data_IF_096550183421
#
_entry.id   IF_096550183421
#
_cell.length_a   1.000
_cell.length_b   1.000
_cell.length_c   1.000
_cell.angle_alpha   90.00
_cell.angle_beta   90.00
_cell.angle_gamma   90.00
#
_symmetry.space_group_name_H-M   'P 1'
#
loop_
_entity.id
_entity.type
_entity.pdbx_description
1 polymer ?
#
# COMPACT_ATOMS: atom_id res chain seq x y z
N UNK A 1 9.55 -3.75 2.17
CA UNK A 1 10.36 -4.10 2.45
C UNK A 1 11.55 -4.22 1.71
N UNK A 2 12.94 -3.72 2.12
CA UNK A 2 14.14 -3.42 0.80
C UNK A 2 15.45 -4.65 1.92
N UNK A 3 14.85 -5.45 2.55
CA UNK A 3 16.17 -5.83 2.72
C UNK A 3 17.44 -6.64 2.22
N UNK A 4 18.76 -6.34 2.01
CA UNK A 4 19.30 -7.10 1.01
C UNK A 4 19.48 -8.59 1.07
N UNK A 5 19.15 -8.92 -0.11
CA UNK A 5 19.52 -10.71 -0.63
C UNK A 5 17.84 -10.85 -0.66
N UNK A 6 16.95 -9.95 -0.43
CA UNK A 6 15.11 -10.04 -0.49
C UNK A 6 14.91 -9.70 -2.00
N UNK A 7 13.87 -10.53 -2.72
CA UNK A 7 13.20 -10.07 -3.68
C UNK A 7 12.64 -8.92 -3.99
N UNK A 8 13.20 -7.69 -4.84
CA UNK A 8 12.63 -6.17 -4.56
C UNK A 8 13.62 -5.31 -4.01
N UNK A 9 14.62 -5.79 -3.54
CA UNK A 9 15.65 -5.27 -3.01
C UNK A 9 16.42 -4.06 -4.10
N UNK A 10 16.22 -3.09 -3.39
CA UNK A 10 16.55 -1.70 -4.42
C UNK A 10 17.51 -0.70 -2.82
N UNK A 11 18.62 0.07 -4.12
CA UNK A 11 18.91 1.36 -3.34
C UNK A 11 18.25 2.57 -3.30
N UNK A 12 18.82 3.63 -2.43
CA UNK A 12 17.90 4.77 -2.54
C UNK A 12 17.68 5.73 -3.78
N UNK A 13 19.16 5.31 -4.50
CA UNK A 13 18.73 6.19 -6.14
C UNK A 13 18.04 4.81 -7.18
N UNK A 14 18.11 3.93 -7.00
CA UNK A 14 17.64 2.94 -7.72
C UNK A 14 15.91 3.03 -7.51
N UNK A 15 15.10 3.55 -6.25
CA UNK A 15 13.87 3.62 -5.98
C UNK A 15 13.27 4.67 -6.33
N UNK A 16 14.31 5.79 -6.50
CA UNK A 16 14.01 7.25 -6.90
C UNK A 16 13.95 7.04 -8.51
N UNK A 17 14.86 6.61 -9.09
CA UNK A 17 14.44 5.81 -10.64
C UNK A 17 13.66 4.91 -11.15
N UNK A 18 13.43 4.03 -10.32
CA UNK A 18 12.09 3.34 -10.37
C UNK A 18 10.85 4.06 -9.91
N UNK A 19 10.54 5.26 -9.30
CA UNK A 19 9.28 5.63 -9.33
C UNK A 19 9.44 6.38 -10.68
N UNK A 20 10.15 7.33 -11.10
CA UNK A 20 10.29 8.39 -12.17
C UNK A 20 9.74 7.57 -13.22
N UNK A 21 10.50 5.98 -13.55
CA UNK A 21 10.33 5.22 -14.61
C UNK A 21 8.50 4.86 -14.58
N UNK A 22 8.23 4.38 -13.25
CA UNK A 22 6.84 4.44 -12.94
C UNK A 22 5.77 5.40 -13.40
N UNK A 23 6.35 6.31 -14.07
CA UNK A 23 5.11 7.45 -14.04
C UNK A 23 4.86 7.41 -12.24
N UNK A 24 5.45 7.65 -11.00
CA UNK A 24 5.02 7.73 -9.99
C UNK A 24 4.91 9.12 -9.44
N UNK A 25 4.28 9.24 -8.31
CA UNK A 25 4.03 10.90 -8.09
C UNK A 25 3.84 10.19 -6.46
N UNK A 26 4.50 9.44 -5.86
CA UNK A 26 4.43 9.33 -4.18
C UNK A 26 5.04 10.46 -3.10
N UNK A 27 4.62 10.89 -2.36
CA UNK A 27 5.49 12.23 -1.90
C UNK A 27 6.55 12.02 -1.02
N UNK A 28 6.88 9.99 -0.85
CA UNK A 28 8.05 10.05 -0.37
C UNK A 28 8.52 8.17 -0.50
N UNK A 29 9.68 7.65 -0.98
CA UNK A 29 9.66 5.92 -0.76
C UNK A 29 10.15 5.70 0.33
N UNK A 30 9.84 5.09 1.19
CA UNK A 30 10.89 4.91 2.62
C UNK A 30 10.93 2.82 2.50
N UNK A 31 12.76 3.38 2.13
CA UNK A 31 12.98 1.43 2.25
C UNK A 31 13.02 1.48 3.98
N UNK A 32 12.55 0.39 3.94
CA UNK A 32 12.42 -0.60 5.26
C UNK A 32 13.10 -1.63 5.33
N UNK A 33 14.39 -1.94 5.41
CA UNK A 33 15.23 -3.06 5.21
C UNK A 33 15.27 -4.33 6.29
N UNK A 34 15.62 -3.98 7.56
CA UNK A 34 14.99 -4.34 9.03
C UNK A 34 13.49 -4.57 8.96
N UNK A 35 12.38 -4.28 8.65
CA UNK A 35 11.32 -4.63 8.48
C UNK A 35 10.44 -3.75 9.21
N UNK A 36 10.98 -2.96 10.54
CA UNK A 36 10.44 -2.60 11.62
C UNK A 36 9.10 -1.95 11.27
N UNK A 37 9.16 -1.19 10.29
CA UNK A 37 7.97 -0.18 10.13
C UNK A 37 6.84 -1.17 9.39
N UNK A 38 7.13 -1.81 8.25
CA UNK A 38 6.55 -3.30 7.89
C UNK A 38 5.72 -3.64 8.79
N UNK A 39 6.09 -4.76 10.05
CA UNK A 39 5.78 -5.13 10.99
C UNK A 39 4.83 -4.54 11.95
N UNK A 40 5.53 -3.35 12.42
CA UNK A 40 4.45 -2.58 13.19
C UNK A 40 3.25 -2.25 12.61
N UNK A 41 2.83 -2.07 11.15
CA UNK A 41 1.66 -1.30 10.70
C UNK A 41 0.87 -3.08 10.39
N UNK A 42 1.82 -4.46 10.64
CA UNK A 42 1.38 -5.90 10.34
C UNK A 42 0.88 -5.51 8.96
N UNK A 43 2.10 -5.51 7.68
CA UNK A 43 1.74 -5.30 6.45
C UNK A 43 2.08 -6.83 5.87
N UNK A 44 1.36 -7.41 5.08
CA UNK A 44 1.18 -8.77 5.11
C UNK A 44 1.59 -8.83 3.34
N UNK A 45 0.72 -8.04 2.32
CA UNK A 45 0.98 -7.94 0.74
C UNK A 45 1.52 -7.10 0.71
N UNK A 46 1.79 -6.80 -0.99
CA UNK A 46 1.88 -5.55 -1.50
C UNK A 46 1.08 -6.10 -2.78
N UNK A 47 0.11 -5.07 -3.23
CA UNK A 47 0.01 -3.95 -1.76
C UNK A 47 -1.17 -3.76 -0.96
N UNK A 48 -0.82 -3.27 0.06
CA UNK A 48 -1.69 -3.29 1.05
C UNK A 48 -1.78 -1.77 1.33
N UNK A 49 -2.71 -1.34 2.04
CA UNK A 49 -3.24 0.20 1.99
C UNK A 49 -3.76 0.77 3.37
N UNK A 50 -3.06 1.75 3.86
CA UNK A 50 -3.20 2.07 4.97
C UNK A 50 -3.73 3.98 4.69
N UNK A 51 -4.66 4.01 5.65
CA UNK A 51 -5.71 5.65 5.67
C UNK A 51 -5.40 6.14 7.76
N UNK A 52 -4.41 6.88 7.50
CA UNK A 52 -4.36 7.37 9.19
C UNK A 52 -5.67 8.94 9.12
N UNK A 53 -6.60 8.79 9.84
CA UNK A 53 -7.32 10.47 9.73
C UNK A 53 -6.30 11.12 10.63
N UNK A 54 -6.80 12.40 10.54
CA UNK A 54 -6.33 13.78 11.56
C UNK A 54 -6.37 13.65 12.82
N UNK A 55 -7.37 12.55 13.74
CA UNK A 55 -7.51 12.13 14.95
C UNK A 55 -6.05 11.24 15.16
N UNK A 56 -5.12 11.14 14.62
CA UNK A 56 -4.16 9.58 14.39
C UNK A 56 -5.05 8.27 14.51
N UNK A 57 -6.33 8.35 14.40
CA UNK A 57 -7.45 6.51 13.86
C UNK A 57 -6.85 5.57 13.20
N UNK A 58 -6.08 4.46 13.13
CA UNK A 58 -6.62 3.78 11.36
C UNK A 58 -8.02 3.83 11.66
N UNK A 59 -8.26 4.81 10.10
CA UNK A 59 -9.69 4.44 9.05
C UNK A 59 -9.27 3.58 8.14
N UNK A 60 -8.19 2.72 7.60
CA UNK A 60 -8.40 2.13 6.72
C UNK A 60 -6.86 0.86 6.67
N UNK A 61 -7.55 0.05 6.75
CA UNK A 61 -6.18 -1.34 6.21
C UNK A 61 -6.78 -2.57 5.38
N UNK A 62 -6.80 -2.57 4.17
CA UNK A 62 -6.62 -3.20 3.20
C UNK A 62 -6.40 -3.48 2.17
N UNK A 63 -6.95 -4.16 1.16
CA UNK A 63 -6.58 -4.10 -0.03
C UNK A 63 -7.00 -2.42 -1.01
N UNK A 64 -6.53 -2.41 -2.07
CA UNK A 64 -6.18 -0.95 -3.39
C UNK A 64 -7.80 -1.00 -3.70
N UNK A 65 -8.22 -2.22 -3.84
CA UNK A 65 -9.61 -2.55 -4.91
C UNK A 65 -9.94 -4.29 -4.62
N UNK A 66 -11.32 -4.33 -5.18
CA UNK A 66 -11.81 -5.57 -5.27
C UNK A 66 -11.57 -6.51 -6.08
N UNK A 67 -10.93 -6.42 -6.75
CA UNK A 67 -10.27 -6.83 -8.45
C UNK A 67 -9.08 -7.49 -7.97
N UNK A 68 -8.72 -8.71 -7.27
CA UNK A 68 -7.26 -9.13 -7.31
C UNK A 68 -6.53 -9.62 -8.19
N UNK A 69 -6.45 -9.29 -9.28
CA UNK A 69 -5.96 -9.57 -10.66
C UNK A 69 -4.17 -8.95 -10.73
N UNK A 70 -3.37 -9.29 -11.52
CA UNK A 70 -1.70 -9.00 -11.79
C UNK A 70 -1.63 -8.36 -12.92
N UNK A 71 -3.48 -8.22 -13.99
CA UNK A 71 -2.91 -7.58 -14.96
C UNK A 71 -3.72 -6.64 -15.11
N UNK A 72 -2.58 -5.29 -15.64
CA UNK A 72 -3.07 -3.59 -15.94
C UNK A 72 -4.30 -3.34 -16.68
N UNK A 73 -4.79 -3.94 -17.35
CA UNK A 73 -6.16 -3.92 -18.07
C UNK A 73 -7.46 -4.68 -17.17
N UNK A 74 -6.97 -4.93 -16.29
CA UNK A 74 -8.18 -5.59 -15.79
C UNK A 74 -9.13 -4.65 -14.71
N UNK A 75 -8.19 -3.61 -14.33
CA UNK A 75 -8.95 -2.71 -13.15
C UNK A 75 -9.24 -1.06 -13.22
N UNK A 76 -10.42 -1.58 -14.77
CA UNK A 76 -10.76 -0.61 -15.37
C UNK A 76 -12.74 -1.37 -14.54
N UNK A 77 -13.61 -1.09 -13.69
CA UNK A 77 -14.66 -1.29 -13.50
C UNK A 77 -14.19 -1.56 -11.85
N UNK A 78 -13.38 -1.78 -11.18
CA UNK A 78 -13.05 -2.22 -10.14
C UNK A 78 -13.35 -1.15 -9.36
N UNK A 79 -13.69 -1.80 -8.25
CA UNK A 79 -14.21 -0.74 -7.12
C UNK A 79 -13.25 -0.39 -6.02
N UNK A 80 -12.55 1.09 -5.99
CA UNK A 80 -11.24 1.17 -5.49
C UNK A 80 -11.70 1.67 -3.71
N UNK A 81 -11.85 0.60 -2.93
CA UNK A 81 -12.07 1.34 -1.51
C UNK A 81 -10.86 2.48 -0.83
N UNK A 82 -9.54 2.35 -1.36
CA UNK A 82 -9.44 4.05 -1.12
C UNK A 82 -10.10 5.07 -0.95
N UNK A 83 -10.48 4.55 -2.72
CA UNK A 83 -10.78 6.41 -3.24
C UNK A 83 -12.46 6.40 -2.51
N UNK A 84 -12.88 5.26 -2.24
CA UNK A 84 -14.14 5.69 -0.98
C UNK A 84 -14.23 5.80 -0.41
N UNK A 85 -13.30 5.27 0.95
CA UNK A 85 -13.19 5.58 2.15
C UNK A 85 -12.37 7.24 2.55
N UNK A 86 -11.38 7.41 1.15
CA UNK A 86 -10.89 8.81 1.64
C UNK A 86 -12.23 10.13 1.14
N UNK A 87 -13.09 9.55 0.06
CA UNK A 87 -14.62 10.14 -0.16
C UNK A 87 -15.38 10.39 1.57
N UNK A 88 -15.41 9.36 2.02
CA UNK A 88 -16.26 9.06 2.77
C UNK A 88 -15.70 9.96 4.45
N UNK A 89 -14.48 9.84 4.41
CA UNK A 89 -13.91 10.55 5.30
C UNK A 89 -13.75 12.52 4.78
N UNK A 90 -13.39 12.66 3.76
CA UNK A 90 -13.75 14.07 3.48
C UNK A 90 -14.97 14.42 3.04
N UNK A 91 -15.81 13.89 3.64
CA UNK A 91 -17.82 14.22 3.82
C UNK A 91 -18.24 14.08 4.92
N UNK A 92 -16.99 13.80 6.12
CA UNK A 92 -17.18 13.48 7.47
C UNK A 92 -18.39 12.15 8.27
N UNK A 93 -18.22 11.32 6.85
CA UNK A 93 -18.83 9.90 7.13
C UNK A 93 -17.95 9.06 7.24
N UNK A 94 -18.69 7.78 8.30
CA UNK A 94 -18.00 6.79 8.81
C UNK A 94 -16.89 6.20 7.67
N UNK A 95 -16.18 5.56 7.17
CA UNK A 95 -15.85 4.51 6.31
C UNK A 95 -16.71 2.69 6.39
N UNK A 96 -17.51 3.02 4.78
CA UNK A 96 -18.20 1.71 4.71
C UNK A 96 -17.14 0.11 4.87
N UNK A 97 -16.17 0.27 4.21
CA UNK A 97 -15.41 -0.68 4.63
C UNK A 97 -13.91 -0.15 5.17
N UNK A 98 -13.22 -0.79 6.19
CA UNK A 98 -12.28 0.08 6.62
C UNK A 98 -11.24 -1.26 6.59
N UNK A 99 -11.63 -2.49 6.34
CA UNK A 99 -10.60 -3.54 6.42
C UNK A 99 -10.66 -4.77 5.12
N UNK A 100 -11.05 -4.17 4.19
CA UNK A 100 -11.40 -5.12 2.72
C UNK A 100 -9.82 -5.80 3.03
N UNK A 101 -9.78 -7.34 2.72
CA UNK A 101 -8.85 -8.09 2.59
C UNK A 101 -7.95 -8.08 1.47
N UNK A 102 -6.63 -7.77 2.06
CA UNK A 102 -5.69 -7.59 1.27
C UNK A 102 -5.35 -8.75 0.52
N UNK A 103 -4.50 -8.20 -1.03
CA UNK A 103 -4.09 -9.35 -1.93
C UNK A 103 -2.63 -8.70 -2.28
N UNK A 104 -2.31 -9.63 -3.44
CA UNK A 104 -0.69 -9.64 -3.41
C UNK A 104 0.29 -10.38 -2.97
N UNK A 105 1.55 -10.39 -3.27
CA UNK A 105 2.88 -11.22 -3.31
C UNK A 105 3.13 -10.60 -1.85
N UNK A 106 3.96 -11.95 -0.88
CA UNK A 106 4.05 -11.37 0.32
C UNK A 106 4.80 -10.38 0.85
N UNK A 107 4.88 -10.12 1.49
CA UNK A 107 6.47 -8.80 1.97
C UNK A 107 7.37 -9.98 2.52
N UNK A 108 8.42 -9.50 1.94
CA UNK A 108 9.56 -9.97 2.23
C UNK A 108 10.71 -9.60 3.24
N UNK A 109 10.42 -9.73 4.37
CA UNK A 109 11.29 -9.48 5.38
C UNK A 109 12.46 -9.57 5.43
N UNK A 110 13.20 -9.40 6.54
CA UNK A 110 14.64 -9.81 6.73
C UNK A 110 14.26 -10.79 8.00
N UNK A 111 15.14 -11.64 7.97
CA UNK A 111 14.90 -12.73 9.20
C UNK A 111 15.37 -11.90 10.22
#
# INVERSE_FOLDING_TARGET
>A
SSAPGKQGYVTADEANRLTQRRNAAPAAVILDPDGRIGRAYDARTTPQMYIIAPDQRLAFKGAVDDDPTHRPGNVEGAHNYVRAALGELRAGLPVSEPFPRPYGCSVKYAD
#
